data_IF_169561063725
#
_entry.id   IF_169561063725
#
_cell.length_a   1.000
_cell.length_b   1.000
_cell.length_c   1.000
_cell.angle_alpha   90.00
_cell.angle_beta   90.00
_cell.angle_gamma   90.00
#
_symmetry.space_group_name_H-M   'P 1'
#
loop_
_entity.id
_entity.type
_entity.pdbx_description
1 polymer ?
#
# COMPACT_ATOMS: atom_id res chain seq x y z
N UNK A 1 -29.48 0.53 12.73
CA UNK A 1 -28.12 0.52 13.03
C UNK A 1 -27.78 -0.49 14.02
N UNK A 2 -27.30 -1.75 13.71
CA UNK A 2 -27.53 -2.82 15.05
C UNK A 2 -25.83 -2.16 15.69
N UNK A 3 -26.41 -2.06 17.23
CA UNK A 3 -25.52 -1.93 18.11
C UNK A 3 -23.98 -2.99 17.59
N UNK A 4 -23.34 -2.80 17.21
CA UNK A 4 -21.90 -3.25 17.40
C UNK A 4 -21.49 -3.75 18.69
N UNK A 5 -21.26 -4.81 19.48
CA UNK A 5 -21.25 -4.90 20.59
C UNK A 5 -19.57 -4.67 20.88
N UNK A 6 -19.20 -3.43 21.51
CA UNK A 6 -17.74 -3.00 21.61
C UNK A 6 -17.21 -3.95 22.71
N UNK A 7 -16.07 -4.75 22.02
CA UNK A 7 -15.26 -5.57 23.22
C UNK A 7 -14.09 -4.81 23.82
N UNK A 8 -14.08 -5.34 24.78
CA UNK A 8 -13.24 -4.20 26.06
C UNK A 8 -11.39 -4.40 24.82
N UNK A 9 -10.65 -3.40 24.76
CA UNK A 9 -9.51 -3.25 24.18
C UNK A 9 -8.49 -3.72 24.59
N UNK A 10 -8.35 -4.04 26.32
CA UNK A 10 -7.87 -4.33 27.43
C UNK A 10 -7.79 -5.61 27.47
N UNK A 11 -8.77 -6.42 27.24
CA UNK A 11 -8.94 -8.07 27.49
C UNK A 11 -10.00 -9.13 26.28
N UNK A 12 -9.93 -7.96 25.36
CA UNK A 12 -10.85 -8.41 24.10
C UNK A 12 -12.33 -9.18 24.87
N UNK A 13 -12.81 -9.00 25.90
CA UNK A 13 -14.80 -9.83 26.65
C UNK A 13 -14.91 -8.64 25.73
N UNK A 14 -16.21 -9.21 25.28
CA UNK A 14 -17.64 -9.13 25.01
C UNK A 14 -18.35 -8.28 26.40
N UNK A 15 -18.15 -8.75 27.42
CA UNK A 15 -18.95 -8.09 28.79
C UNK A 15 -18.65 -7.15 28.70
N UNK A 16 -19.32 -5.96 28.48
CA UNK A 16 -18.69 -4.32 28.22
C UNK A 16 -20.25 -3.57 28.25
N UNK A 17 -20.64 -2.64 29.53
CA UNK A 17 -21.84 -1.86 29.58
C UNK A 17 -21.02 -0.46 29.38
N UNK A 18 -22.46 0.13 28.91
CA UNK A 18 -22.00 1.44 29.39
C UNK A 18 -22.07 2.40 30.14
N UNK A 19 -21.16 2.81 30.99
CA UNK A 19 -21.28 3.41 31.99
C UNK A 19 -21.24 5.13 32.40
N UNK A 20 -21.44 6.08 31.25
CA UNK A 20 -21.91 6.81 30.98
C UNK A 20 -21.77 7.58 29.73
N UNK A 21 -22.29 8.81 29.41
CA UNK A 21 -22.20 9.41 28.06
C UNK A 21 -21.44 11.09 28.29
N UNK A 22 -20.48 11.35 27.52
CA UNK A 22 -20.19 13.28 28.10
C UNK A 22 -20.28 13.29 26.97
N UNK A 23 -20.19 15.03 26.85
CA UNK A 23 -19.94 15.68 26.09
C UNK A 23 -18.84 16.21 25.83
N UNK A 24 -18.82 16.11 24.01
CA UNK A 24 -16.90 16.71 23.21
C UNK A 24 -17.46 18.20 22.67
N UNK A 25 -16.29 18.58 22.82
CA UNK A 25 -16.10 20.45 21.70
C UNK A 25 -17.05 20.02 20.48
N UNK A 26 -16.44 19.17 19.87
CA UNK A 26 -16.33 19.01 18.88
C UNK A 26 -17.52 17.48 17.62
N UNK A 27 -17.19 16.94 18.90
CA UNK A 27 -17.65 15.39 18.22
C UNK A 27 -19.14 14.98 18.61
N UNK A 28 -19.87 15.76 19.33
CA UNK A 28 -21.04 16.11 20.19
C UNK A 28 -20.84 14.74 21.26
N UNK A 29 -22.25 13.88 21.85
CA UNK A 29 -21.77 12.94 23.01
C UNK A 29 -21.08 11.56 22.62
N UNK A 30 -20.50 11.11 23.54
CA UNK A 30 -19.65 10.29 23.31
C UNK A 30 -20.04 9.08 24.69
N UNK A 31 -19.53 7.80 24.12
CA UNK A 31 -20.29 6.92 25.20
C UNK A 31 -18.77 6.27 26.04
N UNK A 32 -18.78 6.19 27.26
CA UNK A 32 -17.97 5.65 28.25
C UNK A 32 -18.25 4.13 28.79
N UNK A 33 -17.41 3.16 28.11
CA UNK A 33 -17.60 2.26 28.54
C UNK A 33 -16.78 1.43 29.74
N UNK A 34 -17.21 0.31 30.21
CA UNK A 34 -17.02 -0.36 31.84
C UNK A 34 -17.00 -1.71 31.01
N UNK A 35 -15.65 -2.13 31.18
CA UNK A 35 -15.64 -3.69 31.40
C UNK A 35 -15.90 -4.44 32.42
N UNK A 36 -16.91 -5.67 32.19
CA UNK A 36 -17.05 -6.19 33.31
C UNK A 36 -16.22 -7.33 33.92
N UNK A 37 -15.30 -8.08 33.02
CA UNK A 37 -13.85 -9.13 33.08
C UNK A 37 -12.81 -8.53 33.47
N UNK A 38 -12.40 -6.93 33.28
CA UNK A 38 -11.05 -6.44 33.87
C UNK A 38 -11.40 -5.27 34.52
N UNK A 39 -12.61 -4.37 34.60
CA UNK A 39 -13.01 -3.39 35.16
C UNK A 39 -12.03 -1.81 35.02
N UNK A 40 -11.88 -1.85 33.64
CA UNK A 40 -11.24 -1.34 32.88
C UNK A 40 -12.14 -0.21 32.11
N UNK A 41 -11.93 1.15 32.14
CA UNK A 41 -12.96 1.68 31.20
C UNK A 41 -12.17 2.66 30.28
N UNK A 42 -13.11 2.64 28.95
CA UNK A 42 -12.66 3.02 27.49
C UNK A 42 -13.52 3.80 26.85
N UNK A 43 -13.69 4.70 26.37
CA UNK A 43 -13.84 5.29 25.28
C UNK A 43 -14.77 4.67 24.26
N UNK A 44 -15.65 5.02 23.20
CA UNK A 44 -16.12 4.49 22.11
C UNK A 44 -15.34 4.54 20.88
N UNK A 45 -14.59 5.47 20.70
CA UNK A 45 -13.01 5.90 20.13
C UNK A 45 -11.75 4.96 20.65
N UNK A 46 -11.78 4.54 21.58
CA UNK A 46 -10.42 4.31 21.72
C UNK A 46 -9.87 3.37 20.82
N UNK A 47 -8.12 3.34 20.78
CA UNK A 47 -8.25 2.47 19.58
C UNK A 47 -8.29 2.90 17.96
N UNK A 48 -9.31 4.04 17.85
CA UNK A 48 -9.94 4.93 16.81
C UNK A 48 -8.79 6.16 16.42
N UNK A 49 -8.68 6.60 15.06
CA UNK A 49 -8.22 7.71 14.67
C UNK A 49 -8.95 8.78 15.90
N UNK A 50 -9.87 8.83 16.72
CA UNK A 50 -11.14 9.82 16.80
C UNK A 50 -10.14 10.27 18.59
N UNK A 51 -9.81 8.71 19.05
CA UNK A 51 -8.91 8.93 20.34
C UNK A 51 -8.51 10.30 20.58
N UNK A 52 -8.41 10.71 21.93
CA UNK A 52 -8.42 12.14 21.93
C UNK A 52 -8.23 13.18 21.09
N UNK A 53 -9.24 12.96 20.24
CA UNK A 53 -8.88 13.99 19.22
C UNK A 53 -9.61 14.74 19.04
N UNK A 54 -9.05 16.45 19.89
CA UNK A 54 -10.14 17.84 19.87
C UNK A 54 -9.81 18.86 19.01
N UNK A 55 -9.24 18.15 17.48
CA UNK A 55 -9.80 19.51 16.75
C UNK A 55 -10.64 18.77 15.76
N UNK A 56 -11.85 19.71 15.24
CA UNK A 56 -12.52 19.03 14.38
C UNK A 56 -12.08 18.36 13.05
N UNK A 57 -13.02 17.20 12.87
CA UNK A 57 -12.53 16.06 12.27
C UNK A 57 -12.25 16.78 10.56
N UNK A 58 -12.96 17.86 9.86
CA UNK A 58 -12.92 18.64 8.87
C UNK A 58 -11.38 18.86 8.87
N UNK A 59 -11.02 19.59 9.45
CA UNK A 59 -9.92 20.18 9.70
C UNK A 59 -8.53 18.75 9.82
N UNK A 60 -8.84 18.11 10.06
CA UNK A 60 -8.25 16.99 10.56
C UNK A 60 -7.64 16.46 8.88
N UNK A 61 -9.29 15.94 8.21
CA UNK A 61 -9.00 15.69 6.84
C UNK A 61 -8.16 16.45 5.90
N UNK A 62 -8.77 17.57 6.05
CA UNK A 62 -7.83 18.52 5.01
C UNK A 62 -7.06 18.65 5.07
N UNK A 63 -6.23 18.26 5.81
CA UNK A 63 -4.45 18.57 6.81
C UNK A 63 -3.86 17.26 5.74
N UNK A 64 -4.40 15.92 6.23
CA UNK A 64 -3.91 14.70 5.56
C UNK A 64 -4.15 14.58 4.01
N UNK A 65 -5.48 14.80 3.67
CA UNK A 65 -5.68 15.46 1.78
C UNK A 65 -4.57 16.14 1.50
N UNK A 66 -4.46 17.41 1.61
CA UNK A 66 -3.05 18.72 1.42
C UNK A 66 -1.83 17.96 1.39
N UNK A 67 -1.50 16.63 2.57
CA UNK A 67 -0.63 16.72 2.46
C UNK A 67 0.10 15.05 1.53
N UNK A 68 -1.29 14.30 1.32
CA UNK A 68 -1.08 13.47 0.35
C UNK A 68 -1.85 14.59 -1.61
N UNK A 69 -1.75 15.44 -1.75
CA UNK A 69 -1.79 16.27 -3.11
C UNK A 69 -0.80 17.22 -2.60
N UNK A 70 0.61 17.02 -2.17
CA UNK A 70 1.50 17.19 -2.38
C UNK A 70 2.13 19.10 -1.68
N UNK A 71 1.47 19.13 -0.87
CA UNK A 71 1.76 20.11 0.00
C UNK A 71 2.61 19.73 1.09
N UNK A 72 4.11 20.61 1.30
CA UNK A 72 5.16 20.06 2.14
C UNK A 72 4.42 20.29 3.91
N UNK A 73 4.87 19.14 4.54
CA UNK A 73 5.05 19.56 5.70
C UNK A 73 5.06 21.53 6.76
N UNK A 74 6.09 21.59 6.31
CA UNK A 74 6.15 23.07 6.83
C UNK A 74 5.02 24.28 5.78
N UNK A 75 4.59 23.84 4.89
CA UNK A 75 3.69 24.59 4.23
C UNK A 75 2.22 24.29 4.59
N UNK A 76 2.19 22.91 5.38
CA UNK A 76 0.95 22.54 5.79
C UNK A 76 0.73 23.41 7.39
N UNK A 77 1.74 23.20 8.31
CA UNK A 77 1.71 23.74 9.01
C UNK A 77 1.15 25.45 9.05
N UNK A 78 1.86 26.37 8.14
CA UNK A 78 1.72 27.62 7.84
C UNK A 78 0.31 27.68 7.08
N UNK A 79 -0.22 26.92 6.02
CA UNK A 79 -1.84 27.36 5.64
C UNK A 79 -2.68 26.94 6.74
N UNK A 80 -2.56 25.72 7.14
CA UNK A 80 -4.11 24.96 8.40
C UNK A 80 -3.86 25.91 10.07
N UNK A 81 -2.53 26.33 10.19
CA UNK A 81 -2.13 27.36 11.72
C UNK A 81 -2.00 25.92 12.79
N UNK A 82 -1.72 24.46 12.42
CA UNK A 82 -1.55 23.12 13.48
C UNK A 82 -0.08 23.33 13.17
N UNK A 83 0.25 22.93 15.11
CA UNK A 83 1.70 22.49 15.08
C UNK A 83 2.33 21.14 14.22
N UNK A 84 3.13 21.20 13.76
CA UNK A 84 4.21 20.09 13.25
C UNK A 84 3.69 18.71 13.75
N UNK A 85 4.28 18.77 15.13
CA UNK A 85 3.60 17.53 15.73
C UNK A 85 2.65 16.62 15.26
N UNK A 86 1.41 17.86 15.73
CA UNK A 86 -0.06 17.62 15.49
C UNK A 86 0.02 16.90 14.11
N UNK A 87 0.43 17.49 13.34
CA UNK A 87 0.43 16.96 11.51
C UNK A 87 1.14 15.16 11.89
N UNK A 88 2.00 15.64 12.41
CA UNK A 88 2.94 14.07 12.75
C UNK A 88 2.09 13.28 12.70
N UNK A 89 1.41 13.53 14.03
CA UNK A 89 0.75 12.76 14.79
C UNK A 89 -0.68 12.02 14.05
N UNK A 90 -1.59 13.26 13.60
CA UNK A 90 -2.30 12.71 12.42
C UNK A 90 -1.99 11.81 11.46
N UNK A 91 -0.77 12.27 10.92
CA UNK A 91 -0.44 10.96 9.85
C UNK A 91 -0.04 9.92 10.48
N UNK A 92 0.50 9.91 11.53
CA UNK A 92 1.06 8.67 12.08
C UNK A 92 -0.13 7.63 12.66
N UNK A 93 -1.67 8.03 13.12
CA UNK A 93 -2.49 7.54 13.32
C UNK A 93 -3.13 6.56 11.81
N UNK A 94 -3.51 7.77 11.07
CA UNK A 94 -3.89 7.33 9.76
C UNK A 94 -2.94 6.45 9.31
N UNK A 95 -1.80 6.17 9.22
CA UNK A 95 -0.70 5.19 8.99
C UNK A 95 -1.01 3.86 9.28
N UNK A 96 -1.42 3.87 10.76
CA UNK A 96 -1.77 2.86 11.31
C UNK A 96 -2.96 1.62 10.94
N UNK A 97 -3.61 2.29 10.29
CA UNK A 97 -4.43 1.66 9.31
C UNK A 97 -4.57 0.85 8.29
N UNK A 98 -3.09 1.02 8.06
CA UNK A 98 -2.94 0.41 6.55
C UNK A 98 -2.90 -0.81 7.08
N UNK A 99 -2.24 -1.57 7.96
CA UNK A 99 -2.12 -3.00 8.17
C UNK A 99 -3.69 -3.91 8.24
N UNK A 100 -4.47 -2.71 8.85
CA UNK A 100 -5.88 -3.86 9.19
C UNK A 100 -6.77 -3.00 7.72
N UNK A 101 -6.72 -2.56 7.51
CA UNK A 101 -7.28 -2.46 6.00
C UNK A 101 -6.63 -3.30 4.71
N UNK A 102 -5.36 -3.32 5.17
CA UNK A 102 -4.82 -4.27 4.45
C UNK A 102 -5.01 -5.84 4.21
N UNK A 103 -5.32 -6.14 5.60
CA UNK A 103 -5.47 -7.49 6.18
C UNK A 103 -7.22 -7.84 5.70
N UNK A 104 -7.58 -6.76 5.94
CA UNK A 104 -8.95 -6.96 5.37
C UNK A 104 -9.51 -7.07 4.16
N UNK A 105 -8.36 -6.42 3.15
CA UNK A 105 -8.54 -6.77 1.70
C UNK A 105 -7.82 -7.76 1.16
N UNK A 106 -7.17 -8.62 1.87
CA UNK A 106 -6.76 -9.73 1.43
C UNK A 106 -7.78 -10.77 1.87
N UNK A 107 -8.35 -11.01 2.72
CA UNK A 107 -9.78 -11.64 3.37
C UNK A 107 -10.66 -11.41 2.10
N UNK A 108 -11.23 -10.21 1.62
CA UNK A 108 -12.20 -10.22 1.01
C UNK A 108 -11.82 -10.19 -0.81
N UNK A 109 -11.00 -10.03 -1.38
CA UNK A 109 -10.70 -10.25 -2.64
C UNK A 109 -11.07 -11.61 -3.02
N UNK A 110 -11.44 -11.85 -4.39
CA UNK A 110 -11.94 -12.79 -5.02
C UNK A 110 -11.63 -12.38 -7.08
N UNK A 111 -10.96 -11.82 -6.86
CA UNK A 111 -10.70 -11.86 -8.44
C UNK A 111 -9.29 -12.20 -8.82
N UNK A 112 -9.33 -12.52 -10.25
CA UNK A 112 -8.21 -12.86 -11.00
C UNK A 112 -6.93 -11.53 -10.88
N UNK A 113 -6.07 -12.02 -10.40
CA UNK A 113 -4.84 -10.50 -9.99
C UNK A 113 -3.58 -10.09 -10.90
N UNK A 114 -4.14 -9.91 -11.56
CA UNK A 114 -2.65 -9.04 -12.76
C UNK A 114 -1.89 -7.41 -11.98
N UNK A 115 -0.86 -8.22 -11.29
CA UNK A 115 -0.02 -6.95 -10.61
C UNK A 115 1.25 -6.59 -11.27
N UNK A 116 1.07 -5.37 -11.20
CA UNK A 116 2.08 -4.81 -11.82
C UNK A 116 3.09 -3.99 -10.91
N UNK A 117 4.51 -4.73 -10.99
CA UNK A 117 5.70 -4.34 -9.66
C UNK A 117 6.13 -3.44 -10.92
N UNK A 118 6.79 -2.36 -9.65
CA UNK A 118 8.25 -1.26 -10.12
C UNK A 118 8.69 -0.69 -9.14
N UNK A 119 9.75 0.38 -9.14
CA UNK A 119 10.54 0.89 -8.05
C UNK A 119 10.83 2.07 -8.72
N UNK A 120 10.83 3.23 -7.42
CA UNK A 120 10.88 4.64 -7.53
C UNK A 120 12.00 4.86 -6.62
N UNK A 121 13.41 5.65 -7.24
CA UNK A 121 13.91 5.93 -5.90
C UNK A 121 13.76 7.93 -5.59
N UNK A 122 13.90 8.00 -4.44
CA UNK A 122 13.75 9.56 -3.85
C UNK A 122 14.42 10.19 -2.85
N UNK A 123 15.15 10.54 -2.40
CA UNK A 123 15.92 11.38 -1.61
C UNK A 123 15.46 10.94 -0.32
N UNK A 124 16.63 10.73 0.52
CA UNK A 124 15.87 10.81 2.32
C UNK A 124 17.34 11.12 2.53
N UNK A 125 17.50 12.21 4.09
CA UNK A 125 18.20 12.80 4.44
C UNK A 125 19.40 13.18 3.84
N UNK A 126 19.83 12.80 3.04
CA UNK A 126 21.81 13.15 2.99
C UNK A 126 21.28 12.85 1.29
N UNK A 127 22.16 13.27 0.60
CA UNK A 127 22.29 13.24 -1.28
C UNK A 127 23.47 12.32 -1.18
N UNK A 128 23.44 10.89 -1.10
CA UNK A 128 23.72 9.97 -1.36
C UNK A 128 23.54 8.75 -2.64
N UNK A 129 24.88 8.40 -3.23
CA UNK A 129 24.15 7.38 -4.89
C UNK A 129 23.07 6.32 -4.27
N UNK A 130 22.16 6.40 -4.83
CA UNK A 130 21.37 5.57 -5.36
C UNK A 130 21.39 4.30 -4.73
N UNK A 131 22.27 3.28 -5.01
CA UNK A 131 23.28 2.15 -4.44
C UNK A 131 23.08 1.88 -2.98
N UNK A 132 23.54 3.04 -2.16
CA UNK A 132 23.66 3.10 -0.99
C UNK A 132 22.17 3.78 -0.09
N UNK A 133 21.10 4.10 -0.65
CA UNK A 133 20.07 5.30 -0.42
C UNK A 133 19.17 4.37 0.07
N UNK A 134 18.04 4.71 1.26
CA UNK A 134 17.42 3.90 1.86
C UNK A 134 16.11 4.46 1.06
N UNK A 135 15.78 5.24 0.24
CA UNK A 135 14.92 6.17 -0.10
C UNK A 135 14.25 5.18 -1.77
N UNK A 136 14.95 4.15 -1.36
CA UNK A 136 13.94 3.49 -2.60
C UNK A 136 12.60 2.75 -2.15
N UNK A 137 11.39 3.11 -3.01
CA UNK A 137 10.22 3.26 -2.90
C UNK A 137 9.82 1.91 -3.80
N UNK A 138 8.92 0.76 -3.25
CA UNK A 138 8.42 -0.29 -4.35
C UNK A 138 7.29 -0.35 -4.47
N UNK A 139 6.59 -0.82 -5.37
CA UNK A 139 5.41 -0.59 -5.23
C UNK A 139 4.62 -1.93 -6.17
N UNK A 140 3.63 -2.51 -5.71
CA UNK A 140 2.79 -3.22 -6.23
C UNK A 140 1.54 -3.13 -6.33
N UNK A 141 1.03 -3.20 -7.91
CA UNK A 141 -0.28 -2.24 -7.95
C UNK A 141 -1.10 -3.27 -8.60
N UNK A 142 -2.58 -3.94 -8.57
CA UNK A 142 -3.85 -4.59 -9.24
C UNK A 142 -3.95 -3.60 -11.22
N UNK A 143 -4.06 -3.83 -12.17
CA UNK A 143 -4.04 -3.89 -13.00
C UNK A 143 -5.11 -3.43 -13.38
N UNK A 144 -6.39 -3.88 -12.93
CA UNK A 144 -7.71 -3.44 -13.09
C UNK A 144 -8.61 -2.52 -12.38
N UNK A 145 -7.69 -3.20 -11.04
CA UNK A 145 -8.35 -1.75 -10.33
C UNK A 145 -8.03 -1.00 -9.86
N UNK A 146 -6.48 -0.81 -10.03
CA UNK A 146 -5.40 0.15 -9.32
C UNK A 146 -5.38 0.59 -8.30
N UNK A 147 -5.77 -0.89 -7.04
CA UNK A 147 -5.52 -1.14 -5.50
C UNK A 147 -4.11 -1.52 -5.56
N UNK A 148 -3.25 -0.40 -4.70
CA UNK A 148 -1.91 -0.89 -4.22
C UNK A 148 -1.71 -1.58 -2.89
N UNK A 149 -1.23 -3.25 -3.86
CA UNK A 149 -1.02 -3.61 -2.48
C UNK A 149 0.38 -3.74 -1.23
N UNK A 150 1.31 -3.23 -2.38
CA UNK A 150 2.33 -2.87 -1.56
C UNK A 150 2.85 -1.42 -2.19
N UNK A 151 3.39 -0.56 -1.14
CA UNK A 151 4.08 0.52 -1.61
C UNK A 151 5.29 0.63 -0.19
N UNK A 152 6.12 0.29 -0.05
CA UNK A 152 7.17 -0.26 0.96
C UNK A 152 8.22 0.93 0.78
N UNK A 153 9.66 1.28 1.56
CA UNK A 153 10.52 2.06 1.28
C UNK A 153 11.59 1.71 2.08
N UNK A 154 12.87 1.59 1.56
CA UNK A 154 13.71 1.37 1.98
C UNK A 154 15.23 1.14 1.24
N UNK A 155 15.75 0.30 1.88
CA UNK A 155 17.34 0.07 0.66
C UNK A 155 16.73 -0.91 -0.06
N UNK A 156 17.40 -0.45 -1.44
CA UNK A 156 16.79 -1.40 -2.89
C UNK A 156 17.83 -3.20 -2.68
N UNK A 157 17.46 -4.08 -1.47
CA UNK A 157 18.23 -4.95 -1.47
C UNK A 157 17.38 -6.45 -1.03
N UNK A 158 17.54 -7.51 -1.03
CA UNK A 158 16.81 -8.47 -0.92
C UNK A 158 15.83 -8.25 -0.37
N UNK A 159 15.71 -7.51 1.23
CA UNK A 159 14.57 -7.85 2.23
C UNK A 159 13.30 -7.12 1.72
N UNK A 160 13.77 -5.55 1.04
CA UNK A 160 12.63 -4.42 0.47
C UNK A 160 11.72 -5.50 -0.36
N UNK A 161 12.61 -6.40 -1.45
CA UNK A 161 11.69 -7.02 -2.86
C UNK A 161 10.92 -8.31 -1.51
N UNK A 162 11.18 -9.06 -0.28
CA UNK A 162 10.88 -10.28 0.05
C UNK A 162 9.52 -9.80 0.46
N UNK A 163 9.67 -8.74 1.71
CA UNK A 163 8.67 -7.78 1.83
C UNK A 163 7.17 -7.94 1.23
N UNK A 164 7.75 -7.36 -0.19
CA UNK A 164 6.64 -7.16 -1.55
C UNK A 164 6.26 -8.68 -1.46
N UNK A 165 7.09 -9.15 -1.46
CA UNK A 165 6.59 -11.09 -2.45
C UNK A 165 6.13 -11.49 -1.35
N UNK A 166 6.07 -11.37 0.09
CA UNK A 166 5.07 -11.80 1.18
C UNK A 166 3.78 -11.52 0.91
N UNK A 167 3.47 -9.98 0.52
CA UNK A 167 2.36 -9.76 0.18
C UNK A 167 1.73 -10.81 -1.00
N UNK A 168 2.19 -10.89 -2.21
CA UNK A 168 1.72 -11.58 -3.33
C UNK A 168 1.40 -13.26 -2.84
N UNK A 169 2.47 -14.06 -2.18
CA UNK A 169 2.28 -15.18 -1.87
C UNK A 169 1.04 -15.22 -0.91
N UNK A 170 0.62 -14.42 0.27
CA UNK A 170 -0.88 -14.38 0.59
C UNK A 170 -2.00 -14.18 -0.18
N UNK A 171 -1.56 -12.94 -1.39
CA UNK A 171 -2.73 -13.10 -2.40
C UNK A 171 -3.36 -14.18 -3.54
N UNK A 172 -1.94 -15.51 -3.56
CA UNK A 172 -1.57 -16.67 -4.11
C UNK A 172 -2.24 -17.80 -3.28
N UNK A 173 -2.04 -17.85 -1.93
CA UNK A 173 -3.00 -18.09 -1.21
C UNK A 173 -4.64 -18.38 -1.48
N UNK A 174 -5.20 -17.32 -1.95
CA UNK A 174 -6.39 -16.98 -2.13
C UNK A 174 -7.06 -17.17 -3.53
N UNK A 175 -5.82 -17.03 -4.41
CA UNK A 175 -6.40 -17.20 -5.66
C UNK A 175 -5.15 -18.40 -6.65
N UNK A 176 -6.38 -18.82 -8.03
CA UNK A 176 -5.54 -19.77 -8.44
C UNK A 176 -4.93 -19.13 -9.46
N UNK A 177 -5.58 -18.05 -10.13
CA UNK A 177 -4.42 -17.37 -11.33
C UNK A 177 -3.54 -15.82 -10.90
N UNK A 178 -2.51 -15.72 -10.49
CA UNK A 178 -1.69 -14.60 -10.61
C UNK A 178 -1.01 -14.32 -11.85
N UNK A 179 -1.07 -12.95 -12.35
CA UNK A 179 -0.18 -12.42 -13.57
C UNK A 179 0.85 -11.57 -12.94
N UNK A 180 2.30 -11.43 -12.61
CA UNK A 180 3.07 -10.99 -12.35
C UNK A 180 4.10 -10.48 -13.50
N UNK A 181 3.97 -9.16 -13.67
CA UNK A 181 4.53 -7.69 -14.61
C UNK A 181 5.40 -6.88 -14.09
N UNK A 182 6.58 -7.21 -13.83
CA UNK A 182 7.96 -5.83 -13.97
C UNK A 182 8.34 -5.56 -15.10
N UNK A 183 9.10 -4.36 -14.83
CA UNK A 183 10.01 -3.55 -16.14
C UNK A 183 11.18 -3.93 -15.92
N UNK A 184 11.81 -4.93 -15.93
CA UNK A 184 13.32 -5.33 -16.14
C UNK A 184 14.05 -5.92 -15.30
N UNK A 185 13.27 -6.08 -13.63
CA UNK A 185 14.01 -6.33 -12.33
C UNK A 185 13.89 -7.76 -12.32
N UNK A 186 14.64 -8.38 -12.29
CA UNK A 186 14.36 -10.19 -11.71
C UNK A 186 14.20 -10.34 -10.95
N UNK A 187 14.31 -9.78 -9.45
CA UNK A 187 14.22 -9.84 -8.23
C UNK A 187 12.99 -10.64 -7.81
N UNK A 188 11.73 -9.29 -8.35
CA UNK A 188 10.52 -10.32 -8.01
C UNK A 188 10.17 -11.85 -8.33
N UNK A 189 9.91 -11.96 -10.02
CA UNK A 189 9.91 -12.98 -10.59
C UNK A 189 10.66 -14.43 -9.70
N UNK A 190 11.92 -14.37 -8.82
CA UNK A 190 13.25 -14.88 -8.96
C UNK A 190 12.71 -15.38 -7.07
N UNK A 191 12.07 -14.47 -6.43
CA UNK A 191 11.66 -14.32 -5.02
C UNK A 191 10.39 -15.49 -5.24
N UNK A 192 9.85 -15.15 -6.21
CA UNK A 192 8.09 -15.42 -6.21
C UNK A 192 8.53 -16.84 -6.36
N UNK A 193 9.42 -17.45 -7.40
CA UNK A 193 9.63 -19.07 -7.67
C UNK A 193 10.14 -19.46 -6.19
N UNK A 194 11.30 -18.92 -5.45
CA UNK A 194 11.28 -19.19 -4.33
C UNK A 194 10.14 -19.84 -3.68
N UNK A 195 9.40 -19.29 -3.16
CA UNK A 195 8.08 -18.77 -2.54
C UNK A 195 7.03 -19.75 -3.09
N UNK A 196 6.83 -19.78 -4.25
CA UNK A 196 5.23 -20.20 -4.71
C UNK A 196 5.67 -21.64 -6.32
N UNK A 197 6.76 -22.48 -6.13
CA UNK A 197 7.05 -23.35 -6.71
C UNK A 197 6.80 -24.64 -6.05
N UNK A 198 6.53 -25.60 -7.00
CA UNK A 198 5.84 -27.06 -7.24
C UNK A 198 7.29 -28.09 -7.33
N UNK A 199 7.09 -29.36 -7.00
CA UNK A 199 8.13 -29.88 -7.53
C UNK A 199 7.32 -31.02 -8.47
N UNK A 200 8.39 -31.00 -9.53
CA UNK A 200 7.96 -32.36 -10.74
C UNK A 200 8.42 -33.53 -10.52
N UNK A 201 8.01 -34.17 -10.19
CA UNK A 201 8.22 -35.99 -10.33
C UNK A 201 8.19 -36.33 -11.53
N UNK A 202 9.73 -36.67 -12.06
CA UNK A 202 9.44 -37.45 -13.20
C UNK A 202 10.01 -38.43 -13.49
N UNK A 203 9.92 -39.32 -12.39
CA UNK A 203 10.33 -40.81 -12.41
C UNK A 203 11.60 -41.28 -12.94
N UNK A 204 12.29 -40.34 -12.96
CA UNK A 204 13.99 -40.58 -13.02
C UNK A 204 14.39 -40.25 -11.93
N UNK A 205 15.86 -40.81 -11.77
CA UNK A 205 16.84 -40.70 -10.45
C UNK A 205 17.13 -39.09 -10.70
N UNK A 206 17.16 -38.66 -9.61
CA UNK A 206 18.00 -37.09 -9.19
C UNK A 206 17.03 -36.26 -8.65
N UNK A 207 17.57 -35.58 -8.26
CA UNK A 207 16.35 -33.82 -7.39
C UNK A 207 15.37 -33.50 -8.15
N UNK A 208 14.20 -33.59 -7.89
CA UNK A 208 12.82 -33.08 -8.64
C UNK A 208 13.04 -31.86 -8.92
N UNK A 209 12.78 -31.65 -10.32
CA UNK A 209 12.31 -29.85 -11.17
C UNK A 209 11.86 -29.12 -10.29
N UNK A 210 11.83 -27.97 -10.16
CA UNK A 210 10.92 -27.04 -9.52
C UNK A 210 10.45 -26.37 -10.87
N UNK A 211 8.81 -25.80 -10.64
CA UNK A 211 8.34 -25.24 -11.71
C UNK A 211 7.74 -24.01 -10.51
N UNK A 212 7.15 -22.95 -11.22
CA UNK A 212 6.24 -22.21 -10.42
C UNK A 212 4.45 -22.88 -10.14
N UNK A 213 4.36 -22.62 -9.05
CA UNK A 213 2.79 -23.77 -9.37
C UNK A 213 1.86 -23.38 -10.33
N UNK A 214 0.89 -24.03 -10.81
CA UNK A 214 -0.09 -23.60 -11.76
C UNK A 214 -1.15 -22.37 -11.48
N UNK A 215 -1.31 -21.66 -12.26
CA UNK A 215 -1.44 -20.50 -12.08
C UNK A 215 -0.75 -19.21 -12.21
N UNK A 216 0.27 -19.34 -11.32
CA UNK A 216 1.38 -18.48 -11.31
C UNK A 216 2.37 -17.56 -12.47
N UNK A 217 2.27 -16.53 -13.14
CA UNK A 217 2.68 -16.17 -14.26
C UNK A 217 3.80 -15.43 -13.77
N UNK A 218 4.67 -15.27 -14.38
CA UNK A 218 5.87 -13.98 -14.28
C UNK A 218 6.38 -13.47 -15.55
N UNK A 219 6.52 -12.03 -15.92
CA UNK A 219 6.56 -11.40 -17.18
C UNK A 219 7.51 -10.75 -17.31
N UNK A 220 8.12 -10.31 -17.47
CA UNK A 220 9.54 -9.47 -17.25
C UNK A 220 9.56 -8.28 -18.84
N UNK A 221 9.30 -7.11 -18.88
CA UNK A 221 9.42 -6.50 -19.80
C UNK A 221 10.66 -6.23 -20.10
N UNK A 222 10.84 -5.99 -21.37
CA UNK A 222 12.30 -5.80 -22.02
C UNK A 222 12.33 -4.75 -22.32
N UNK A 223 13.46 -3.79 -21.51
CA UNK A 223 13.94 -2.18 -21.86
C UNK A 223 14.62 -2.00 -22.79
N UNK A 224 14.94 -3.33 -23.20
CA UNK A 224 16.45 -3.22 -23.94
C UNK A 224 17.82 -2.36 -23.67
N UNK A 225 18.66 -2.21 -24.29
CA UNK A 225 20.26 -1.97 -23.72
C UNK A 225 20.03 -0.01 -24.14
N UNK A 226 19.94 0.91 -23.15
CA UNK A 226 20.02 1.78 -23.29
C UNK A 226 21.68 2.69 -23.58
N UNK A 227 22.18 2.16 -23.93
CA UNK A 227 23.38 2.31 -24.12
C UNK A 227 23.83 3.20 -25.35
N UNK A 228 24.74 3.73 -25.18
CA UNK A 228 25.08 4.77 -26.06
C UNK A 228 25.28 4.59 -27.42
N UNK A 229 24.21 4.91 -28.57
CA UNK A 229 24.56 4.19 -29.94
C UNK A 229 24.53 5.75 -30.20
N UNK A 230 25.41 5.45 -31.28
CA UNK A 230 25.54 6.59 -32.53
C UNK A 230 24.53 5.30 -33.46
N UNK A 231 23.16 6.46 -34.22
CA UNK A 231 22.63 6.09 -34.61
C UNK A 231 21.60 6.60 -34.32
N UNK A 232 20.39 6.51 -35.14
CA UNK A 232 18.66 6.67 -34.94
C UNK A 232 18.17 5.53 -33.57
N UNK A 233 17.47 6.54 -32.68
CA UNK A 233 17.15 6.23 -31.56
C UNK A 233 16.48 5.01 -31.60
N UNK A 234 17.02 3.64 -31.47
CA UNK A 234 16.46 2.36 -30.85
C UNK A 234 14.38 2.71 -30.03
N UNK A 235 14.15 1.79 -30.65
CA UNK A 235 12.79 1.17 -29.86
C UNK A 235 13.19 1.79 -28.21
N UNK A 236 12.62 2.06 -27.76
CA UNK A 236 12.11 2.24 -25.83
C UNK A 236 12.40 0.15 -25.64
N UNK A 237 11.49 -0.38 -26.21
CA UNK A 237 10.88 -1.60 -25.66
C UNK A 237 11.42 -2.07 -27.00
N UNK A 238 11.70 -3.68 -26.87
CA UNK A 238 11.87 -4.77 -27.57
C UNK A 238 11.15 -5.73 -27.42
N UNK A 239 11.19 -6.23 -27.90
CA UNK A 239 10.39 -7.82 -27.44
C UNK A 239 10.74 -8.72 -26.41
N UNK A 240 9.52 -8.61 -25.16
CA UNK A 240 9.71 -9.45 -24.24
C UNK A 240 10.78 -10.34 -24.26
N UNK A 241 11.57 -10.01 -22.91
CA UNK A 241 12.50 -11.35 -22.94
C UNK A 241 11.65 -12.76 -22.73
N UNK A 242 12.14 -13.49 -23.21
CA UNK A 242 11.62 -15.15 -22.78
C UNK A 242 10.97 -14.81 -21.41
N UNK A 243 9.93 -15.56 -20.95
CA UNK A 243 9.27 -15.93 -20.04
C UNK A 243 10.00 -16.41 -19.03
N UNK A 244 9.71 -15.75 -17.45
CA UNK A 244 10.74 -16.59 -16.54
C UNK A 244 10.48 -18.38 -16.63
N UNK A 245 11.72 -18.68 -16.92
CA UNK A 245 11.97 -20.08 -17.32
C UNK A 245 10.96 -21.12 -16.37
N UNK A 246 10.71 -20.74 -15.57
CA UNK A 246 8.99 -22.07 -14.74
C UNK A 246 7.97 -21.23 -15.09
N UNK A 247 7.61 -20.41 -16.08
CA UNK A 247 6.50 -20.49 -16.23
C UNK A 247 6.00 -20.67 -17.33
N UNK A 248 4.82 -21.90 -17.55
CA UNK A 248 3.83 -22.86 -18.12
C UNK A 248 3.09 -22.01 -19.21
N UNK A 249 1.96 -21.02 -18.76
CA UNK A 249 1.28 -20.74 -19.58
C UNK A 249 1.93 -19.19 -20.24
N UNK A 250 1.72 -19.10 -21.57
CA UNK A 250 1.50 -17.91 -22.46
C UNK A 250 0.95 -16.80 -21.87
N UNK A 251 1.36 -15.61 -22.06
CA UNK A 251 0.57 -14.24 -21.73
C UNK A 251 0.83 -13.49 -22.94
N UNK A 252 -0.43 -12.92 -23.70
CA UNK A 252 -0.11 -12.37 -25.03
C UNK A 252 1.25 -10.96 -24.67
N UNK A 253 1.71 -11.12 -26.03
CA UNK A 253 2.74 -9.79 -25.68
C UNK A 253 2.48 -8.58 -25.67
N UNK A 254 1.27 -8.32 -26.02
CA UNK A 254 0.55 -7.10 -25.97
C UNK A 254 0.58 -6.91 -24.88
N UNK A 255 0.09 -7.82 -23.60
CA UNK A 255 -0.51 -7.25 -22.36
C UNK A 255 0.79 -7.19 -21.28
N UNK A 256 1.90 -7.80 -22.12
CA UNK A 256 3.63 -7.44 -21.19
C UNK A 256 3.86 -6.26 -21.14
N UNK A 257 3.20 -5.35 -20.23
CA UNK A 257 3.91 -3.69 -20.07
C UNK A 257 3.50 -3.41 -18.41
N UNK A 258 4.22 -2.69 -18.15
CA UNK A 258 4.18 -2.03 -16.24
C UNK A 258 3.41 -0.51 -16.77
N UNK A 259 2.79 -0.36 -17.54
CA UNK A 259 2.63 1.38 -18.15
C UNK A 259 1.91 2.15 -16.65
N UNK A 260 0.82 1.11 -15.67
CA UNK A 260 0.23 1.20 -15.05
C UNK A 260 1.01 1.58 -13.49
N UNK A 261 1.88 1.15 -13.10
CA UNK A 261 2.99 1.36 -11.96
C UNK A 261 3.77 2.47 -12.68
N UNK A 262 4.20 2.62 -13.50
CA UNK A 262 4.72 3.66 -14.02
C UNK A 262 3.49 5.41 -14.17
N UNK A 263 2.15 5.19 -14.33
CA UNK A 263 1.91 6.66 -14.50
C UNK A 263 1.23 6.50 -12.95
N UNK A 264 1.43 5.27 -12.05
CA UNK A 264 1.42 5.95 -10.69
C UNK A 264 2.70 6.79 -9.98
N UNK A 265 3.93 6.14 -10.25
CA UNK A 265 4.66 6.82 -10.07
C UNK A 265 4.96 8.21 -11.06
N UNK A 266 4.46 8.50 -11.99
CA UNK A 266 4.52 9.74 -12.25
C UNK A 266 3.36 10.59 -11.58
N UNK A 267 2.12 10.13 -11.36
CA UNK A 267 1.07 10.75 -9.87
C UNK A 267 1.70 10.44 -8.93
N UNK A 268 2.42 9.96 -8.10
CA UNK A 268 3.57 9.92 -7.18
C UNK A 268 3.71 11.10 -7.10
N UNK A 269 4.75 11.49 -8.09
CA UNK A 269 6.08 12.43 -7.85
C UNK A 269 5.41 14.18 -8.21
N UNK A 270 3.93 13.66 -8.44
CA UNK A 270 3.18 15.55 -8.35
C UNK A 270 2.33 15.78 -7.27
N UNK A 271 1.58 14.11 -6.39
CA UNK A 271 1.08 14.05 -5.31
C UNK A 271 1.49 14.20 -3.91
N UNK A 272 3.48 13.63 -3.93
CA UNK A 272 3.84 13.71 -3.08
C UNK A 272 5.17 14.85 -3.12
N UNK A 273 5.42 16.02 -2.33
CA UNK A 273 6.08 16.51 -1.90
C UNK A 273 7.47 16.08 -1.83
N UNK A 274 7.89 14.72 -1.80
CA UNK A 274 9.03 14.33 -1.60
C UNK A 274 9.38 13.45 -2.72
N UNK A 275 8.74 13.13 -3.57
CA UNK A 275 9.07 12.46 -4.53
C UNK A 275 9.08 13.34 -6.05
N UNK A 276 8.82 14.76 -5.84
CA UNK A 276 9.27 15.98 -6.81
C UNK A 276 11.05 15.64 -7.09
N UNK A 277 11.11 15.90 -8.17
CA UNK A 277 12.96 15.99 -8.56
C UNK A 277 13.15 17.26 -8.20
N UNK A 278 14.35 17.05 -7.90
CA UNK A 278 15.14 18.45 -7.36
C UNK A 278 14.57 18.99 -6.34
N UNK A 279 14.05 18.86 -5.26
CA UNK A 279 12.69 19.11 -4.50
C UNK A 279 14.05 19.31 -2.97
N UNK A 280 13.60 20.58 -2.24
CA UNK A 280 14.04 20.70 -0.82
C UNK A 280 12.91 19.86 0.23
N UNK A 281 11.86 19.36 -0.02
CA UNK A 281 10.95 18.99 0.51
C UNK A 281 10.99 17.20 1.04
N UNK A 282 12.08 16.86 0.63
CA UNK A 282 12.82 15.46 0.54
C UNK A 282 12.22 14.85 2.05
N UNK A 283 12.14 13.79 2.02
CA UNK A 283 11.95 13.26 3.12
C UNK A 283 13.57 13.24 4.21
N UNK A 284 13.12 13.07 5.28
CA UNK A 284 14.70 13.23 6.76
C UNK A 284 14.79 11.86 7.57
N UNK A 285 13.82 10.94 6.85
CA UNK A 285 14.08 9.30 7.33
C UNK A 285 13.20 8.39 6.58
N UNK A 286 13.75 7.52 6.68
CA UNK A 286 12.73 6.14 6.09
C UNK A 286 11.18 6.14 6.54
N UNK A 287 11.51 5.99 7.89
CA UNK A 287 10.09 6.32 8.51
C UNK A 287 9.21 7.28 8.31
N UNK A 288 9.64 8.91 8.01
CA UNK A 288 8.54 9.48 8.17
C UNK A 288 8.56 9.43 6.46
N UNK A 289 9.10 8.95 5.55
CA UNK A 289 8.63 8.71 4.15
C UNK A 289 7.83 7.20 4.11
N UNK A 290 8.07 6.23 5.02
CA UNK A 290 7.10 5.10 5.08
C UNK A 290 5.56 5.91 5.45
N UNK A 291 5.85 6.25 6.89
CA UNK A 291 4.36 7.42 7.46
C UNK A 291 3.27 8.04 6.28
N UNK A 292 4.22 8.70 5.06
CA UNK A 292 3.47 9.12 4.27
C UNK A 292 2.84 8.47 3.54
N UNK A 293 3.87 7.29 3.35
CA UNK A 293 3.25 6.25 2.05
C UNK A 293 1.99 5.99 2.68
N UNK A 294 2.46 5.45 3.91
CA UNK A 294 0.85 4.19 4.32
C UNK A 294 -0.36 5.17 4.41
N UNK A 295 -0.12 6.59 4.60
CA UNK A 295 -1.54 7.59 4.89
C UNK A 295 -1.88 7.98 2.81
N UNK A 296 -0.90 7.86 2.25
CA UNK A 296 -0.97 7.73 0.63
C UNK A 296 -2.27 6.30 0.31
N UNK A 297 -1.58 5.34 0.40
CA UNK A 297 -2.17 3.78 0.50
C UNK A 297 -3.43 3.71 1.02
N UNK A 298 -3.98 4.17 2.20
CA UNK A 298 -4.82 4.07 3.37
C UNK A 298 -5.76 5.50 2.10
N UNK A 299 -5.84 6.39 1.59
CA UNK A 299 -6.34 7.51 1.24
C UNK A 299 -6.69 7.30 -0.37
N UNK A 300 -5.81 6.44 -1.24
CA UNK A 300 -5.85 6.18 -2.71
C UNK A 300 -6.56 5.21 -2.71
N UNK A 301 -6.51 3.83 -1.56
CA UNK A 301 -7.20 2.68 -1.82
C UNK A 301 -8.59 2.62 -1.58
N UNK A 302 -8.77 3.68 -0.46
CA UNK A 302 -10.54 3.70 0.42
C UNK A 302 -11.22 5.03 0.51
N UNK A 303 -10.68 5.80 0.08
CA UNK A 303 -11.04 7.06 -0.20
C UNK A 303 -11.26 8.10 -1.59
N UNK A 304 -10.49 8.16 -2.79
CA UNK A 304 -9.84 8.49 -3.73
C UNK A 304 -10.91 8.21 -5.09
N UNK A 305 -11.41 8.51 -5.60
CA UNK A 305 -11.83 8.24 -6.43
C UNK A 305 -10.63 8.50 -7.90
N UNK A 306 -10.26 6.97 -8.71
CA UNK A 306 -9.23 7.08 -9.60
C UNK A 306 -10.00 7.35 -10.75
N UNK A 307 -9.11 8.24 -11.40
CA UNK A 307 -9.57 9.12 -13.02
C UNK A 307 -10.22 8.03 -13.71
N UNK A 308 -9.10 6.96 -13.88
CA UNK A 308 -9.51 6.11 -15.04
C UNK A 308 -10.54 4.91 -14.87
N UNK A 309 -11.04 4.40 -13.76
CA UNK A 309 -11.80 3.42 -13.17
C UNK A 309 -12.98 3.87 -12.66
N UNK A 310 -13.50 5.61 -12.60
CA UNK A 310 -14.09 6.60 -11.69
C UNK A 310 -14.72 5.85 -10.38
N UNK A 311 -14.05 5.06 -10.12
CA UNK A 311 -14.29 4.41 -8.50
C UNK A 311 -12.92 4.55 -7.86
N UNK A 312 -13.04 4.09 -6.57
CA UNK A 312 -12.36 3.67 -5.60
C UNK A 312 -11.57 2.33 -5.74
N UNK A 313 -10.75 2.53 -5.65
CA UNK A 313 -9.65 0.94 -5.99
C UNK A 313 -10.51 -0.15 -4.76
N UNK A 314 -10.49 0.09 -3.77
CA UNK A 314 -11.12 -1.39 -3.22
C UNK A 314 -12.45 -1.38 -3.19
N UNK A 315 -13.24 -0.41 -4.27
CA UNK A 315 -14.72 -1.11 -4.61
C UNK A 315 -14.35 -2.19 -6.27
N UNK A 316 -13.35 -0.87 -6.86
CA UNK A 316 -13.36 -1.77 -7.83
C UNK A 316 -12.45 -3.16 -8.31
N UNK A 317 -12.30 -3.02 -6.49
CA UNK A 317 -11.23 -4.59 -6.59
C UNK A 317 -12.43 -5.64 -6.04
N UNK A 318 -13.69 -4.94 -5.56
CA UNK A 318 -14.46 -6.20 -5.05
C UNK A 318 -14.09 -6.18 -2.85
N UNK A 319 -13.38 -5.77 -2.53
CA UNK A 319 -12.98 -5.44 -1.23
C UNK A 319 -14.05 -4.85 -0.31
N UNK A 320 -14.78 -3.72 -0.79
CA UNK A 320 -16.31 -3.60 -0.21
C UNK A 320 -16.42 -2.38 -1.38
N UNK A 321 -18.18 -2.92 -0.72
CA UNK A 321 -19.23 -2.24 -1.63
C UNK A 321 -19.79 -0.91 -2.61
N UNK A 322 -18.90 0.03 -1.26
CA UNK A 322 -18.83 1.42 -1.72
C UNK A 322 -17.74 2.10 -1.18
N UNK A 323 -17.57 3.41 -1.66
CA UNK A 323 -16.11 4.05 -1.32
C UNK A 323 -16.49 4.33 0.38
N UNK A 324 -15.34 4.64 1.59
CA UNK A 324 -15.54 4.68 3.13
C UNK A 324 -16.06 6.14 2.77
N UNK A 325 -16.83 6.50 3.98
CA UNK A 325 -16.66 8.29 4.32
C UNK A 325 -15.52 8.68 5.09
N UNK A 326 -15.17 10.07 5.15
CA UNK A 326 -14.08 10.37 6.20
C UNK A 326 -14.45 9.99 7.61
N UNK A 327 -16.23 10.37 8.10
CA UNK A 327 -16.00 9.80 9.36
C UNK A 327 -15.63 8.16 9.73
N UNK A 328 -16.33 7.55 8.65
CA UNK A 328 -16.72 5.74 8.84
C UNK A 328 -15.03 5.52 8.54
N UNK A 329 -13.85 6.21 8.18
CA UNK A 329 -12.81 5.61 8.04
C UNK A 329 -12.24 6.26 9.30
N UNK A 330 -12.24 7.22 10.13
CA UNK A 330 -11.71 7.76 11.19
C UNK A 330 -12.27 6.73 12.58
N UNK A 331 -13.42 6.03 12.50
CA UNK A 331 -13.77 5.22 13.05
C UNK A 331 -13.60 4.16 13.36
N UNK A 332 -12.52 3.25 12.22
CA UNK A 332 -11.85 2.25 11.95
C UNK A 332 -11.27 1.77 13.01
N UNK A 333 -10.92 1.12 14.17
CA UNK A 333 -9.76 0.36 15.11
C UNK A 333 -8.45 0.32 14.33
N UNK A 334 -7.38 1.01 15.10
CA UNK A 334 -6.50 0.72 14.41
C UNK A 334 -5.54 -0.82 14.91
N UNK A 335 -4.72 -1.30 14.44
CA UNK A 335 -4.65 -2.59 15.49
C UNK A 335 -3.54 -2.68 16.50
#
# INVERSE_FOLDING_TARGET
>A
MELLEMNCPYCCSPETRVHCTYQTQNYGPRRLYECTACFEYFSETKHTLLEDLKTPLSVVWNVLNARTEGMGLNATVRTFGVAKNTVLDWEQRCADLQPVLFLYSLVHQFLQVVIEGDEAYTKIAKNVPPDQSTGWTLLLIDRASRFIWTLECGKKDRKLFEQAIQTLEQIIQDSEDLTLLTDGERRYGNLLFEICHQLIRTGKPGRPSKTLKKGVKVRIKNKGSQAHHKGPKRSKYQAPWKEHPHTEQAVDVKEIHANHAEAFFSALRRKCATFRRRTNTYAKSTKGLQRLLDVYWVIHNFIRIHFTTQEVPAVSLGVIDRRLSVPELFQIHRA
#
